data_IF_114080764686
#
_entry.id   IF_114080764686
#
_cell.length_a   1.000
_cell.length_b   1.000
_cell.length_c   1.000
_cell.angle_alpha   90.00
_cell.angle_beta   90.00
_cell.angle_gamma   90.00
#
_symmetry.space_group_name_H-M   'P 1'
#
loop_
_entity.id
_entity.type
_entity.pdbx_description
1 polymer ?
#
# COMPACT_ATOMS: atom_id res chain seq x y z
N UNK A 1 5.78 -22.33 19.94
CA UNK A 1 5.51 -21.42 18.70
C UNK A 1 5.62 -21.61 17.80
N UNK A 2 4.58 -21.97 16.77
CA UNK A 2 4.72 -21.81 15.08
C UNK A 2 4.91 -20.32 15.05
N UNK A 3 6.53 -20.33 14.64
CA UNK A 3 6.50 -18.91 13.84
C UNK A 3 5.95 -18.60 12.70
N UNK A 4 4.53 -18.18 12.53
CA UNK A 4 4.06 -17.60 10.97
C UNK A 4 5.05 -16.75 10.13
N UNK A 5 5.81 -17.10 9.21
CA UNK A 5 6.31 -16.37 8.71
C UNK A 5 5.32 -15.44 8.22
N UNK A 6 6.01 -14.22 8.41
CA UNK A 6 5.29 -12.53 7.40
C UNK A 6 5.22 -13.05 6.15
N UNK A 7 4.65 -12.78 4.92
CA UNK A 7 4.66 -12.32 3.81
C UNK A 7 4.45 -10.87 3.42
N UNK A 8 5.05 -10.25 2.02
CA UNK A 8 5.37 -9.46 1.69
C UNK A 8 5.29 -9.28 0.67
N UNK A 9 4.17 -8.33 0.03
CA UNK A 9 4.11 -8.61 -1.83
C UNK A 9 4.14 -6.96 -1.86
N UNK A 10 5.07 -7.02 -3.08
CA UNK A 10 5.47 -5.94 -4.09
C UNK A 10 4.48 -5.49 -4.97
N UNK A 11 3.62 -4.78 -5.28
CA UNK A 11 2.72 -4.33 -6.08
C UNK A 11 3.15 -2.67 -6.82
N UNK A 12 2.50 -3.03 -8.51
CA UNK A 12 2.41 -1.67 -8.95
C UNK A 12 0.88 -1.33 -8.37
N UNK A 13 0.96 0.00 -8.23
CA UNK A 13 -0.35 0.89 -7.75
C UNK A 13 -0.68 1.49 -9.18
N UNK A 14 0.07 0.62 -10.29
CA UNK A 14 -0.59 1.60 -12.07
C UNK A 14 -0.54 3.29 -11.64
N UNK A 15 -0.64 4.07 -12.63
CA UNK A 15 -0.58 5.22 -12.98
C UNK A 15 -1.31 6.21 -12.59
N UNK A 16 -2.16 5.79 -11.41
CA UNK A 16 -3.07 6.66 -10.72
C UNK A 16 -4.54 6.33 -11.10
N UNK A 17 -5.09 5.95 -11.94
CA UNK A 17 -6.18 5.05 -12.17
C UNK A 17 -6.75 3.85 -11.33
N UNK A 18 -7.48 3.89 -10.92
CA UNK A 18 -7.90 2.32 -9.98
C UNK A 18 -8.17 1.30 -11.00
N UNK A 19 -8.69 1.78 -12.08
CA UNK A 19 -9.03 0.34 -12.81
C UNK A 19 -7.82 -0.26 -13.81
N UNK A 20 -6.64 0.51 -13.50
CA UNK A 20 -5.37 0.17 -13.97
C UNK A 20 -4.28 -0.65 -13.49
N UNK A 21 -4.90 -1.28 -12.15
CA UNK A 21 -3.75 -2.30 -11.30
C UNK A 21 -4.33 -3.32 -11.57
N UNK A 22 -3.56 -4.70 -11.39
CA UNK A 22 -3.85 -6.23 -11.26
C UNK A 22 -4.96 -6.66 -10.69
N UNK A 23 -5.62 -7.29 -10.88
CA UNK A 23 -6.81 -8.24 -9.93
C UNK A 23 -6.02 -8.44 -8.86
N UNK A 24 -4.69 -9.13 -8.85
CA UNK A 24 -3.37 -9.73 -7.47
C UNK A 24 -3.20 -8.83 -7.10
N UNK A 25 -2.89 -7.07 -7.54
CA UNK A 25 -2.54 -6.47 -6.25
C UNK A 25 -4.15 -5.73 -5.81
N UNK A 26 -5.08 -5.70 -6.54
CA UNK A 26 -6.57 -6.00 -5.66
C UNK A 26 -6.92 -6.64 -4.64
N UNK A 27 -6.60 -7.98 -4.62
CA UNK A 27 -6.60 -8.84 -3.85
C UNK A 27 -5.45 -8.59 -2.58
N UNK A 28 -4.37 -8.58 -3.05
CA UNK A 28 -3.14 -8.35 -2.02
C UNK A 28 -3.70 -6.92 -0.72
N UNK A 29 -3.73 -5.62 -1.33
CA UNK A 29 -4.38 -4.87 -0.24
C UNK A 29 -5.68 -4.99 0.50
N UNK A 30 -6.63 -5.86 -0.36
CA UNK A 30 -7.75 -6.18 0.51
C UNK A 30 -7.69 -7.45 1.52
N UNK A 31 -6.76 -8.26 1.39
CA UNK A 31 -5.92 -9.08 2.19
C UNK A 31 -5.00 -8.59 3.35
N UNK A 32 -4.23 -7.70 3.23
CA UNK A 32 -2.99 -7.11 3.89
C UNK A 32 -3.38 -6.55 4.84
N UNK A 33 -2.96 -6.74 6.23
CA UNK A 33 -2.98 -6.61 7.22
C UNK A 33 -1.78 -5.27 7.67
N UNK A 34 -1.31 -4.57 7.06
CA UNK A 34 -0.27 -3.48 6.57
C UNK A 34 -0.04 -3.11 5.73
N UNK A 35 -0.77 -1.58 5.05
CA UNK A 35 -0.25 -1.23 3.47
C UNK A 35 0.85 -0.31 3.74
N UNK A 36 1.96 -0.28 3.07
CA UNK A 36 2.91 0.75 3.07
C UNK A 36 2.74 1.11 1.59
N UNK A 37 2.99 2.89 1.57
CA UNK A 37 2.58 3.17 0.34
C UNK A 37 3.30 5.00 0.39
N UNK A 38 3.73 5.27 -1.16
CA UNK A 38 4.25 6.28 -0.95
C UNK A 38 3.56 7.16 -1.60
N UNK A 39 4.46 8.05 -2.13
CA UNK A 39 3.67 9.62 -2.94
C UNK A 39 2.52 9.20 -4.18
N UNK A 40 3.12 8.31 -4.77
CA UNK A 40 3.26 8.17 -6.35
C UNK A 40 1.75 7.10 -6.72
N UNK A 41 1.51 6.09 -5.57
CA UNK A 41 0.78 5.44 -5.57
C UNK A 41 -0.91 6.28 -4.84
N UNK A 42 -1.85 6.14 -5.76
CA UNK A 42 -3.62 7.05 -5.31
C UNK A 42 -4.11 6.33 -4.04
N UNK A 43 -4.63 7.22 -3.86
CA UNK A 43 -4.74 7.53 -2.26
C UNK A 43 -6.54 6.59 -2.26
N UNK A 44 -6.92 6.16 -3.56
CA UNK A 44 -8.17 5.68 -3.54
C UNK A 44 -7.60 4.56 -3.28
N UNK A 45 -6.85 3.75 -4.12
CA UNK A 45 -6.46 2.52 -3.74
C UNK A 45 -6.47 1.79 -2.65
N UNK A 46 -6.40 2.92 -1.20
CA UNK A 46 -6.26 2.29 -0.11
C UNK A 46 -8.11 2.16 0.36
N UNK A 47 -8.74 2.25 -0.69
CA UNK A 47 -10.22 2.16 -0.10
C UNK A 47 -10.45 0.60 -0.29
N UNK A 48 -9.64 -0.17 -1.30
CA UNK A 48 -9.41 -1.36 -0.92
C UNK A 48 -9.26 -2.00 0.00
N UNK A 49 -8.27 -1.23 0.94
CA UNK A 49 -7.64 -1.96 1.98
C UNK A 49 -8.60 -2.57 3.55
N UNK A 50 -8.80 -3.42 3.77
CA UNK A 50 -9.90 -3.77 4.65
C UNK A 50 -9.70 -2.19 6.43
N UNK A 51 -10.70 -2.41 6.80
CA UNK A 51 -10.60 -1.45 7.60
C UNK A 51 -9.95 -1.78 9.30
N UNK A 52 -9.52 -2.96 9.33
CA UNK A 52 -8.40 -2.89 10.19
C UNK A 52 -6.95 -2.87 9.87
N UNK A 53 -6.84 -2.74 8.37
CA UNK A 53 -5.28 -2.12 8.34
C UNK A 53 -4.54 -1.38 8.54
N UNK A 54 -3.53 -1.20 9.28
CA UNK A 54 -2.58 -0.90 9.55
C UNK A 54 -2.20 0.28 7.99
N UNK A 55 -2.15 1.60 7.96
CA UNK A 55 -1.98 2.37 6.45
C UNK A 55 -0.94 3.07 6.91
N UNK A 56 0.94 2.78 6.24
CA UNK A 56 1.88 3.37 6.84
C UNK A 56 1.89 4.12 5.15
N UNK A 57 2.07 5.53 5.59
CA UNK A 57 2.51 6.66 4.49
C UNK A 57 3.67 6.64 4.24
N UNK A 58 4.78 6.11 3.28
CA UNK A 58 6.48 6.06 3.19
C UNK A 58 6.89 7.77 2.62
N UNK A 59 6.22 7.72 1.38
CA UNK A 59 6.48 8.92 0.63
C UNK A 59 7.10 10.13 1.40
N UNK A 60 7.94 10.70 0.03
CA UNK A 60 8.69 11.94 0.35
C UNK A 60 7.48 12.91 -0.70
N UNK A 61 7.35 14.10 0.13
CA UNK A 61 6.56 15.09 -0.73
C UNK A 61 7.87 15.97 -0.53
N UNK A 62 8.48 16.42 -2.04
CA UNK A 62 9.04 17.51 -2.73
C UNK A 62 8.65 18.95 -1.87
N UNK A 63 9.79 19.18 -1.14
CA UNK A 63 9.35 20.38 -0.24
C UNK A 63 9.53 20.24 1.14
N UNK A 64 9.33 18.73 1.99
CA UNK A 64 9.51 18.63 3.08
C UNK A 64 10.94 17.29 3.52
N UNK A 65 11.84 18.40 4.27
CA UNK A 65 13.11 18.06 4.39
C UNK A 65 12.34 16.85 5.86
N UNK A 66 12.16 15.62 5.81
CA UNK A 66 11.64 14.30 6.71
C UNK A 66 12.34 14.05 8.17
N UNK A 67 13.67 14.69 7.43
CA UNK A 67 14.86 14.92 8.60
C UNK A 67 15.63 16.03 9.07
N UNK A 68 15.24 16.85 9.96
CA UNK A 68 15.63 18.13 10.58
C UNK A 68 16.11 17.18 11.92
#
# INVERSE_FOLDING_TARGET
>A
MTQTRGKVYLIGAGPGDPGLITVKAKECIQSADVVVYDYLASPVLLDYAKKEAEIIYVGKKGGDHTLT
#
